data_IF_801596640800
#
_entry.id   IF_801596640800
#
_cell.length_a   1.000
_cell.length_b   1.000
_cell.length_c   1.000
_cell.angle_alpha   90.00
_cell.angle_beta   90.00
_cell.angle_gamma   90.00
#
_symmetry.space_group_name_H-M   'P 1'
#
loop_
_entity.id
_entity.type
_entity.pdbx_description
1 polymer ?
#
# COMPACT_ATOMS: atom_id res chain seq x y z
N UNK A 1 -5.42 -1.49 40.83
CA UNK A 1 -6.63 -2.11 40.48
C UNK A 1 -6.32 -2.44 39.06
N UNK A 2 -7.06 -3.25 38.36
CA UNK A 2 -6.61 -3.67 37.03
C UNK A 2 -7.88 -3.12 36.23
N UNK A 3 -7.65 -2.69 34.78
CA UNK A 3 -8.64 -2.85 34.07
C UNK A 3 -8.24 -2.98 32.76
N UNK A 4 -9.14 -3.29 31.65
CA UNK A 4 -8.83 -3.99 30.35
C UNK A 4 -9.56 -2.77 29.56
N UNK A 5 -8.46 -2.62 28.82
CA UNK A 5 -8.61 -1.36 27.70
C UNK A 5 -8.71 -2.13 26.48
N UNK A 6 -9.46 -1.44 25.03
CA UNK A 6 -9.91 -2.35 24.51
C UNK A 6 -10.52 -0.83 23.73
N UNK A 7 -10.29 -0.95 22.20
CA UNK A 7 -10.62 0.11 21.11
C UNK A 7 -11.64 -0.89 19.94
N UNK A 8 -12.72 0.07 19.40
CA UNK A 8 -13.15 -0.90 18.29
C UNK A 8 -13.71 0.74 17.77
N UNK A 9 -14.35 0.19 16.46
CA UNK A 9 -14.43 0.72 15.03
C UNK A 9 -15.11 2.62 15.98
N UNK A 10 -15.82 2.39 17.52
CA UNK A 10 -16.48 3.91 17.12
C UNK A 10 -15.76 4.76 18.96
N UNK A 11 -14.61 3.66 19.34
CA UNK A 11 -13.70 4.46 20.06
C UNK A 11 -12.98 3.83 20.80
N UNK A 12 -12.77 3.98 22.03
CA UNK A 12 -11.68 3.25 22.75
C UNK A 12 -13.01 3.20 24.41
N UNK A 13 -12.82 1.90 24.70
CA UNK A 13 -13.42 1.05 25.98
C UNK A 13 -12.71 0.92 27.30
N UNK A 14 -13.40 1.02 28.55
CA UNK A 14 -12.45 0.41 30.02
C UNK A 14 -12.74 -0.07 29.78
N UNK A 15 -13.05 -1.60 30.97
CA UNK A 15 -13.90 -2.39 31.37
C UNK A 15 -12.81 -2.93 32.51
N UNK A 16 -13.81 -2.78 34.01
CA UNK A 16 -13.33 -3.93 35.11
C UNK A 16 -12.92 -5.05 34.57
N UNK A 17 -11.99 -6.31 35.30
CA UNK A 17 -12.46 -7.43 35.46
C UNK A 17 -13.49 -8.21 35.54
N UNK A 18 -14.66 -7.49 36.31
CA UNK A 18 -15.99 -7.73 36.33
C UNK A 18 -16.90 -8.06 35.04
N UNK A 19 -16.21 -7.64 33.66
CA UNK A 19 -16.72 -6.65 32.73
C UNK A 19 -17.91 -5.99 32.33
N UNK A 20 -18.03 -4.83 33.88
CA UNK A 20 -18.74 -3.45 34.07
C UNK A 20 -17.59 -2.69 33.32
N UNK A 21 -18.42 -2.03 32.35
CA UNK A 21 -18.07 -0.50 31.39
C UNK A 21 -17.47 0.72 32.62
N UNK A 22 -16.09 1.09 32.84
CA UNK A 22 -15.36 2.69 33.62
C UNK A 22 -16.04 3.35 32.85
N UNK A 23 -15.44 3.23 31.65
CA UNK A 23 -15.38 4.16 30.94
C UNK A 23 -15.23 4.39 29.33
N UNK A 24 -15.87 4.99 28.30
CA UNK A 24 -15.82 5.38 27.02
C UNK A 24 -15.55 6.80 26.27
N UNK A 25 -14.25 6.71 25.27
CA UNK A 25 -13.90 7.84 24.59
C UNK A 25 -14.05 7.69 23.05
N UNK A 26 -15.12 8.24 22.88
CA UNK A 26 -15.93 8.16 21.21
C UNK A 26 -14.47 8.79 20.51
N UNK A 27 -14.57 7.93 18.61
CA UNK A 27 -13.49 8.84 17.84
C UNK A 27 -14.99 9.76 17.28
N UNK A 28 -13.98 10.41 16.72
CA UNK A 28 -15.02 11.66 15.85
C UNK A 28 -15.27 11.12 14.76
N UNK A 29 -16.92 11.59 14.78
CA UNK A 29 -17.79 10.87 13.41
C UNK A 29 -17.00 11.11 12.12
N UNK A 30 -16.44 11.69 12.08
CA UNK A 30 -15.08 12.12 10.70
C UNK A 30 -15.33 10.46 9.96
N UNK A 31 -15.47 9.46 9.23
CA UNK A 31 -15.15 8.82 8.67
C UNK A 31 -13.78 8.54 8.11
N UNK A 32 -12.64 9.44 7.46
CA UNK A 32 -11.79 9.81 7.36
C UNK A 32 -10.73 9.88 8.38
N UNK A 33 -11.14 10.82 9.78
CA UNK A 33 -10.11 10.63 10.79
C UNK A 33 -10.46 9.72 11.70
N UNK A 34 -10.92 9.02 11.58
CA UNK A 34 -11.72 7.44 12.32
C UNK A 34 -10.72 6.09 11.58
N UNK A 35 -10.76 6.11 10.41
CA UNK A 35 -9.95 5.41 9.58
C UNK A 35 -8.63 5.65 9.91
N UNK A 36 -7.96 6.82 9.95
CA UNK A 36 -6.57 7.28 10.21
C UNK A 36 -6.44 6.40 11.65
N UNK A 37 -7.09 6.72 12.41
CA UNK A 37 -6.86 6.74 14.08
C UNK A 37 -7.16 4.87 13.95
N UNK A 38 -7.77 4.38 13.58
CA UNK A 38 -7.99 2.57 13.37
C UNK A 38 -6.65 2.30 12.58
N UNK A 39 -6.18 2.57 11.77
CA UNK A 39 -5.06 2.29 11.30
C UNK A 39 -3.66 2.17 12.36
N UNK A 40 -3.66 3.65 12.69
CA UNK A 40 -2.22 4.11 13.28
C UNK A 40 -2.54 2.72 14.81
N UNK A 41 -3.84 2.55 15.30
CA UNK A 41 -3.73 1.25 16.60
C UNK A 41 -3.86 -0.12 15.84
N UNK A 42 -3.92 -0.39 15.20
CA UNK A 42 -3.58 -1.52 13.93
C UNK A 42 -2.17 -1.47 13.96
N UNK A 43 -1.10 -0.55 13.59
CA UNK A 43 0.04 -0.56 13.57
C UNK A 43 0.84 -0.90 15.21
N UNK A 44 -0.09 -0.71 15.70
CA UNK A 44 0.60 -0.22 17.60
C UNK A 44 0.75 1.08 17.70
N UNK A 45 0.94 2.20 16.89
CA UNK A 45 1.00 3.43 17.78
C UNK A 45 -0.40 3.86 18.17
N UNK A 46 -0.25 4.48 19.68
CA UNK A 46 -1.04 5.28 20.42
C UNK A 46 -1.77 6.18 20.13
N UNK A 47 -3.25 6.11 19.77
CA UNK A 47 -3.79 7.62 19.44
C UNK A 47 -4.50 8.72 20.89
N UNK A 48 -4.61 9.89 20.49
CA UNK A 48 -5.17 10.50 21.64
C UNK A 48 -6.41 9.92 22.76
N UNK A 49 -7.26 9.32 21.76
CA UNK A 49 -8.17 8.87 22.65
C UNK A 49 -7.92 7.84 23.36
N UNK A 50 -6.73 6.72 23.30
CA UNK A 50 -6.58 6.29 24.04
C UNK A 50 -5.88 6.53 25.05
N UNK A 51 -4.69 7.53 24.83
CA UNK A 51 -4.00 8.44 25.77
C UNK A 51 -4.61 8.86 26.72
N UNK A 52 -6.11 9.45 26.28
CA UNK A 52 -6.92 10.11 27.25
C UNK A 52 -7.51 9.38 28.08
N UNK A 53 -7.97 7.53 27.14
CA UNK A 53 -8.53 6.58 28.28
C UNK A 53 -7.08 5.98 29.53
N UNK A 54 -6.14 6.35 29.07
CA UNK A 54 -5.32 5.90 30.07
C UNK A 54 -5.00 6.78 31.60
N UNK A 55 -4.95 8.05 31.09
CA UNK A 55 -5.06 9.27 32.08
C UNK A 55 -5.95 9.35 32.62
N UNK A 56 -7.57 9.00 32.30
CA UNK A 56 -8.46 9.35 33.19
C UNK A 56 -8.45 7.46 34.55
N UNK A 57 -7.94 6.77 33.74
CA UNK A 57 -7.77 5.37 34.68
C UNK A 57 -6.81 5.47 35.85
N UNK A 58 -5.76 6.23 35.05
CA UNK A 58 -4.84 6.68 36.36
C UNK A 58 -5.42 7.60 37.35
N UNK A 59 -6.39 8.68 37.09
CA UNK A 59 -7.04 9.58 37.46
C UNK A 59 -7.97 8.54 39.04
N UNK A 60 -8.42 7.95 38.34
CA UNK A 60 -9.20 6.89 38.91
C UNK A 60 -8.52 5.75 39.98
N UNK A 61 -7.50 5.79 39.43
CA UNK A 61 -6.66 4.51 41.01
C UNK A 61 -6.55 3.20 40.37
N UNK A 62 -6.52 3.43 38.49
CA UNK A 62 -6.36 1.96 37.78
C UNK A 62 -4.91 2.15 37.85
N UNK A 63 -4.03 0.78 38.41
CA UNK A 63 -2.52 0.75 38.15
C UNK A 63 -1.92 -0.16 37.16
N UNK A 64 -2.76 -0.61 36.59
CA UNK A 64 -2.40 -1.97 35.46
C UNK A 64 -3.89 -2.26 34.91
N UNK A 65 -2.96 -1.71 33.23
CA UNK A 65 -3.73 -2.28 32.31
C UNK A 65 -3.68 -3.18 31.23
N UNK A 66 -4.43 -3.97 30.80
CA UNK A 66 -4.66 -5.13 30.04
C UNK A 66 -4.73 -4.57 28.37
N UNK A 67 -4.39 -5.15 27.78
CA UNK A 67 -4.51 -5.17 26.26
C UNK A 67 -4.69 -6.65 25.58
N UNK A 68 -5.53 -6.24 24.38
CA UNK A 68 -5.36 -7.17 23.63
C UNK A 68 -4.16 -7.60 22.68
N UNK A 69 -3.35 -6.28 22.29
CA UNK A 69 -2.00 -5.83 21.56
C UNK A 69 -0.43 -5.92 22.34
N UNK A 70 0.03 -6.24 22.49
CA UNK A 70 1.53 -6.08 22.89
C UNK A 70 2.46 -5.10 22.14
N UNK A 71 1.94 -4.54 21.39
CA UNK A 71 2.86 -3.57 20.62
C UNK A 71 2.08 -2.31 21.64
N UNK A 72 0.85 -1.87 21.23
CA UNK A 72 -0.27 -0.75 21.80
C UNK A 72 0.21 -1.34 23.46
N UNK A 73 0.52 -2.30 24.42
CA UNK A 73 0.48 -2.56 25.34
C UNK A 73 2.11 -1.45 25.78
N UNK A 74 3.05 -2.18 24.88
CA UNK A 74 4.47 -2.01 25.19
C UNK A 74 4.78 -0.42 24.64
N UNK A 75 3.88 0.38 23.83
CA UNK A 75 3.82 1.77 23.54
C UNK A 75 3.20 2.33 24.43
N UNK A 76 2.05 2.01 25.28
CA UNK A 76 1.68 2.67 26.32
C UNK A 76 2.18 3.05 27.40
N UNK A 77 3.21 1.77 27.90
CA UNK A 77 3.89 1.75 28.75
C UNK A 77 5.09 2.72 28.74
N UNK A 78 5.68 2.72 27.57
CA UNK A 78 6.83 3.64 27.26
C UNK A 78 6.66 5.00 28.02
N UNK A 79 5.60 5.55 27.01
CA UNK A 79 4.94 6.86 26.79
C UNK A 79 4.27 7.64 27.99
N UNK A 80 3.33 6.47 28.77
CA UNK A 80 2.76 7.02 30.11
C UNK A 80 2.60 6.83 31.06
N UNK A 81 4.06 5.87 31.90
CA UNK A 81 4.40 5.66 32.12
C UNK A 81 3.16 4.79 33.37
N UNK A 82 2.88 3.86 32.80
CA UNK A 82 1.60 2.76 33.67
C UNK A 82 1.73 1.26 33.11
N UNK A 83 1.46 0.57 34.77
CA UNK A 83 2.32 -1.18 34.61
C UNK A 83 1.11 -1.34 33.77
N UNK A 84 1.66 -2.38 32.55
CA UNK A 84 0.79 -2.83 31.56
C UNK A 84 0.94 -4.42 30.99
N UNK A 85 -0.36 -5.18 30.71
CA UNK A 85 -0.57 -6.48 30.78
C UNK A 85 -0.72 -6.66 29.24
N UNK A 86 -0.62 -7.43 28.83
CA UNK A 86 -1.10 -8.31 27.46
C UNK A 86 -1.87 -9.74 27.47
N UNK A 87 -2.85 -9.70 27.21
CA UNK A 87 -3.57 -10.72 27.02
C UNK A 87 -4.10 -10.77 26.01
N UNK A 88 -4.86 -12.36 25.48
CA UNK A 88 -5.50 -12.06 24.39
C UNK A 88 -5.99 -13.37 24.34
N UNK A 89 -7.93 -13.67 23.87
CA UNK A 89 -8.53 -12.42 24.04
C UNK A 89 -9.04 -11.98 25.49
N UNK A 90 -9.22 -10.42 25.88
CA UNK A 90 -9.72 -9.78 26.81
C UNK A 90 -11.36 -10.45 26.90
N UNK A 91 -11.39 -10.31 27.88
CA UNK A 91 -13.24 -10.29 28.40
C UNK A 91 -14.21 -9.11 28.20
N UNK A 92 -13.56 -8.19 27.77
CA UNK A 92 -13.49 -6.93 27.38
C UNK A 92 -13.94 -6.80 25.64
N UNK A 93 -12.89 -7.46 25.13
CA UNK A 93 -12.62 -7.75 24.04
C UNK A 93 -13.72 -8.61 23.46
N UNK A 94 -14.37 -9.39 24.10
CA UNK A 94 -15.53 -10.50 23.81
C UNK A 94 -16.73 -9.71 23.99
N UNK A 95 -16.69 -9.09 25.20
CA UNK A 95 -18.12 -8.64 25.35
C UNK A 95 -18.12 -6.99 24.13
N UNK A 96 -17.08 -6.49 23.47
CA UNK A 96 -17.45 -5.44 22.45
C UNK A 96 -17.72 -6.69 21.61
N UNK A 97 -17.00 -7.28 20.73
CA UNK A 97 -17.32 -8.08 19.55
C UNK A 97 -18.57 -8.66 19.52
N UNK A 98 -19.03 -9.37 20.42
CA UNK A 98 -20.51 -9.92 20.87
C UNK A 98 -21.31 -8.68 20.74
N UNK A 99 -21.29 -7.58 21.45
CA UNK A 99 -22.36 -6.57 22.23
C UNK A 99 -21.84 -4.98 21.20
N UNK A 100 -21.49 -5.19 20.19
CA UNK A 100 -20.95 -3.51 20.43
C UNK A 100 -21.81 -2.43 19.93
N UNK A 101 -23.41 -3.15 19.09
CA UNK A 101 -24.16 -2.22 18.49
C UNK A 101 -24.92 -2.03 20.60
N UNK A 102 -25.21 -2.73 21.04
CA UNK A 102 -25.83 -2.35 22.57
C UNK A 102 -25.12 -1.68 23.20
N UNK A 103 -23.63 -1.62 22.86
CA UNK A 103 -22.74 -0.78 23.80
C UNK A 103 -22.72 0.39 23.48
N UNK A 104 -22.64 0.43 22.05
CA UNK A 104 -22.83 1.80 21.48
C UNK A 104 -24.00 2.66 21.24
N UNK A 105 -25.31 2.28 21.30
CA UNK A 105 -26.51 2.49 22.07
C UNK A 105 -26.50 3.15 23.75
N UNK A 106 -25.95 2.17 24.19
CA UNK A 106 -26.10 2.36 25.58
C UNK A 106 -25.22 4.08 26.03
N UNK A 107 -23.40 3.91 25.40
CA UNK A 107 -22.99 5.30 25.49
C UNK A 107 -23.38 6.36 24.53
N UNK A 108 -24.53 6.01 24.01
CA UNK A 108 -25.46 6.95 23.25
C UNK A 108 -24.26 7.75 22.12
N UNK A 109 -23.52 6.72 21.33
CA UNK A 109 -22.31 7.22 20.22
C UNK A 109 -23.71 7.72 18.86
N UNK A 110 -24.74 6.69 18.45
CA UNK A 110 -25.63 6.81 17.52
C UNK A 110 -26.72 6.19 18.47
N UNK A 111 -27.67 6.93 17.96
CA UNK A 111 -29.48 6.64 18.34
C UNK A 111 -30.36 5.44 17.75
N UNK A 112 -29.73 5.62 16.10
CA UNK A 112 -30.26 4.68 15.65
C UNK A 112 -29.31 3.25 14.88
N UNK A 113 -29.81 1.86 15.12
CA UNK A 113 -28.47 1.16 14.91
C UNK A 113 -28.39 0.81 13.79
N UNK A 114 -29.29 0.95 12.55
CA UNK A 114 -28.83 1.31 11.04
C UNK A 114 -27.83 2.25 10.56
N UNK A 115 -27.78 3.74 10.93
CA UNK A 115 -26.88 4.77 11.22
C UNK A 115 -25.46 4.05 11.53
N UNK A 116 -25.09 3.83 12.84
CA UNK A 116 -23.97 2.65 13.23
C UNK A 116 -23.62 2.22 12.52
N UNK A 117 -24.41 0.65 12.07
CA UNK A 117 -23.76 -0.03 10.61
C UNK A 117 -23.09 0.41 9.65
N UNK A 118 -23.70 1.73 9.20
CA UNK A 118 -23.86 2.11 8.08
C UNK A 118 -22.43 2.99 8.41
N UNK A 119 -22.18 3.79 9.03
CA UNK A 119 -21.04 4.62 9.95
C UNK A 119 -20.03 3.92 9.77
N UNK A 120 -19.32 2.70 10.42
CA UNK A 120 -19.08 1.56 11.22
C UNK A 120 -18.38 0.66 9.49
N UNK A 121 -18.84 0.58 8.70
CA UNK A 121 -18.89 -0.43 7.13
C UNK A 121 -18.04 1.11 6.50
N UNK A 122 -18.47 2.22 6.67
CA UNK A 122 -18.03 3.46 5.66
C UNK A 122 -16.29 3.32 6.39
N UNK A 123 -16.33 3.17 7.70
CA UNK A 123 -14.99 3.12 8.44
C UNK A 123 -14.07 1.99 8.71
N UNK A 124 -14.58 0.99 8.56
CA UNK A 124 -13.83 -0.19 7.82
C UNK A 124 -13.36 0.11 6.23
N UNK A 125 -13.96 0.27 5.28
CA UNK A 125 -13.69 0.14 3.84
C UNK A 125 -12.58 1.54 4.00
N UNK A 126 -13.06 2.38 4.51
CA UNK A 126 -11.62 3.51 4.27
C UNK A 126 -10.54 3.11 5.13
N UNK A 127 -10.56 2.65 6.22
CA UNK A 127 -9.40 1.65 6.88
C UNK A 127 -8.28 1.09 6.11
N UNK A 128 -9.17 0.14 5.30
CA UNK A 128 -8.90 -1.01 4.64
C UNK A 128 -8.14 -0.51 3.18
N UNK A 129 -8.95 0.72 2.81
CA UNK A 129 -8.42 1.17 1.61
C UNK A 129 -6.90 1.99 1.99
N UNK A 130 -6.81 2.66 2.79
CA UNK A 130 -5.27 2.91 3.30
C UNK A 130 -4.65 2.37 3.74
N UNK A 131 -4.71 1.32 4.27
CA UNK A 131 -3.74 0.62 4.55
C UNK A 131 -3.20 0.04 3.20
N UNK A 132 -4.29 -0.35 2.47
CA UNK A 132 -3.88 -1.15 0.86
C UNK A 132 -2.59 -0.28 0.19
N UNK A 133 -3.68 1.55 0.33
CA UNK A 133 -2.36 2.36 -0.17
C UNK A 133 -0.54 2.48 0.56
N UNK A 134 -0.86 2.58 1.57
CA UNK A 134 0.73 2.84 2.42
C UNK A 134 1.07 1.04 1.80
N UNK A 135 0.14 -0.35 1.58
CA UNK A 135 1.19 -1.26 1.36
C UNK A 135 1.53 -1.09 -0.54
N UNK A 136 1.19 -0.63 -1.18
CA UNK A 136 1.26 -0.31 -2.41
C UNK A 136 2.45 1.38 -2.62
N UNK A 137 2.33 1.59 -1.62
CA UNK A 137 3.43 3.40 -2.04
C UNK A 137 4.99 2.34 -1.28
N UNK A 138 5.16 1.33 -0.90
CA UNK A 138 6.33 0.93 -0.82
C UNK A 138 7.06 0.80 -2.47
N UNK A 139 7.88 2.34 -2.44
CA UNK A 139 9.01 2.12 -3.33
C UNK A 139 9.30 1.17 -4.40
N UNK A 140 10.25 0.18 -3.57
CA UNK A 140 10.76 -0.98 -3.88
C UNK A 140 10.27 -1.97 -4.31
N UNK A 141 8.36 -2.18 -4.57
CA UNK A 141 7.79 -2.70 -5.10
C UNK A 141 7.98 -2.12 -6.81
N UNK A 142 7.44 -0.64 -6.98
CA UNK A 142 7.43 -0.09 -8.00
C UNK A 142 8.97 -0.15 -9.03
N UNK A 143 9.79 -0.06 -7.85
CA UNK A 143 11.07 0.04 -8.76
C UNK A 143 11.59 -1.37 -9.19
N UNK A 144 11.23 -2.40 -8.62
CA UNK A 144 11.30 -3.64 -8.94
C UNK A 144 10.54 -4.23 -10.39
N UNK A 145 9.20 -3.76 -10.40
CA UNK A 145 8.56 -4.11 -11.45
C UNK A 145 9.01 -3.23 -12.57
N UNK A 146 9.73 -2.23 -13.02
CA UNK A 146 10.24 -1.00 -13.80
C UNK A 146 11.68 -1.53 -14.19
N UNK A 147 12.18 -2.21 -13.12
CA UNK A 147 13.78 -2.92 -13.44
C UNK A 147 12.85 -4.79 -14.40
N UNK A 148 12.02 -5.02 -14.08
CA UNK A 148 11.78 -6.18 -15.05
C UNK A 148 10.70 -5.85 -16.04
N UNK A 149 10.11 -4.59 -15.99
CA UNK A 149 9.60 -4.30 -17.87
C UNK A 149 10.97 -3.72 -18.42
N UNK A 150 11.84 -3.10 -17.99
CA UNK A 150 12.99 -3.15 -18.77
C UNK A 150 13.93 -4.23 -19.47
N UNK A 151 13.75 -5.64 -18.61
CA UNK A 151 14.34 -6.67 -19.59
C UNK A 151 13.18 -7.33 -20.21
N UNK A 152 12.48 -7.10 -20.11
CA UNK A 152 11.06 -7.23 -20.92
C UNK A 152 11.05 -6.79 -22.18
N UNK A 153 11.21 -5.34 -22.13
CA UNK A 153 11.32 -4.79 -23.53
C UNK A 153 13.01 -4.98 -24.23
N UNK A 154 13.67 -5.31 -23.30
CA UNK A 154 15.27 -5.75 -24.30
C UNK A 154 15.49 -6.92 -24.98
N UNK A 155 14.43 -8.27 -24.08
CA UNK A 155 14.26 -9.48 -24.59
C UNK A 155 12.85 -9.22 -26.12
N UNK A 156 12.34 -8.24 -25.53
CA UNK A 156 11.16 -8.27 -26.50
C UNK A 156 11.59 -7.70 -28.34
N UNK A 157 12.38 -6.51 -27.69
CA UNK A 157 13.51 -5.65 -28.69
C UNK A 157 14.22 -6.35 -29.64
N UNK A 158 14.79 -7.44 -29.14
CA UNK A 158 15.83 -8.73 -29.42
C UNK A 158 14.83 -9.58 -30.51
N UNK A 159 14.10 -10.24 -29.76
CA UNK A 159 12.81 -11.27 -30.72
C UNK A 159 12.71 -10.60 -31.97
N UNK A 160 12.00 -9.11 -31.64
CA UNK A 160 11.43 -8.77 -33.15
C UNK A 160 12.34 -8.09 -34.05
N UNK A 161 13.40 -7.60 -33.57
CA UNK A 161 15.07 -7.30 -34.06
C UNK A 161 15.12 -8.54 -35.42
N UNK A 162 15.46 -9.55 -34.68
CA UNK A 162 15.45 -10.50 -35.01
C UNK A 162 14.60 -11.32 -36.21
N UNK A 163 13.31 -11.26 -35.73
CA UNK A 163 12.34 -11.47 -36.63
C UNK A 163 12.38 -10.46 -38.19
N UNK A 164 12.31 -9.60 -37.92
CA UNK A 164 12.67 -8.49 -38.79
C UNK A 164 13.99 -8.54 -40.08
N UNK A 165 14.81 -8.70 -39.08
CA UNK A 165 16.03 -9.35 -40.08
C UNK A 165 15.66 -10.55 -41.12
N UNK A 166 15.16 -11.53 -40.53
CA UNK A 166 14.88 -12.37 -40.99
C UNK A 166 14.01 -12.29 -42.60
N UNK A 167 12.67 -11.74 -41.70
CA UNK A 167 11.47 -11.15 -43.05
C UNK A 167 12.63 -10.33 -44.13
N UNK A 168 13.14 -9.32 -43.63
CA UNK A 168 13.36 -8.23 -44.82
C UNK A 168 14.79 -8.87 -45.40
N UNK A 169 15.40 -9.88 -44.86
CA UNK A 169 16.64 -10.65 -45.52
C UNK A 169 15.89 -11.60 -46.44
N UNK A 170 15.00 -11.55 -46.57
CA UNK A 170 14.29 -12.18 -48.03
C UNK A 170 14.48 -11.44 -49.39
N UNK A 171 14.48 -10.33 -48.39
CA UNK A 171 14.61 -9.12 -49.72
C UNK A 171 15.84 -8.52 -50.38
N UNK A 172 16.76 -8.34 -49.24
CA UNK A 172 17.53 -7.29 -49.03
C UNK A 172 18.59 -8.49 -48.39
N UNK A 173 18.91 -9.52 -48.25
CA UNK A 173 19.93 -10.88 -47.42
C UNK A 173 21.26 -9.90 -47.39
N UNK A 174 22.36 -8.95 -47.80
CA UNK A 174 23.34 -8.46 -47.75
C UNK A 174 23.20 -7.39 -46.57
N UNK A 175 22.11 -7.02 -46.34
CA UNK A 175 22.12 -6.10 -45.44
C UNK A 175 22.01 -6.58 -44.05
N UNK A 176 21.82 -7.59 -43.61
CA UNK A 176 22.20 -8.02 -42.61
C UNK A 176 23.94 -8.53 -42.10
N UNK A 177 24.32 -8.71 -43.48
CA UNK A 177 26.06 -8.92 -42.86
C UNK A 177 26.43 -7.44 -42.78
N UNK A 178 26.18 -6.39 -43.31
CA UNK A 178 26.23 -5.00 -43.40
C UNK A 178 26.40 -4.21 -42.26
N UNK A 179 24.88 -4.60 -41.61
CA UNK A 179 24.65 -3.72 -40.36
C UNK A 179 24.57 -4.53 -39.50
N UNK A 180 25.38 -4.83 -37.95
CA UNK A 180 25.01 -4.96 -37.24
C UNK A 180 24.24 -4.73 -35.93
N UNK A 181 24.16 -3.37 -35.63
CA UNK A 181 23.14 -2.91 -34.84
C UNK A 181 21.60 -3.30 -35.17
N UNK A 182 21.36 -3.58 -33.95
CA UNK A 182 19.54 -3.91 -34.29
C UNK A 182 18.40 -2.40 -34.66
N UNK A 183 18.92 -1.14 -33.57
CA UNK A 183 18.58 -0.14 -33.92
C UNK A 183 18.71 0.52 -35.36
N UNK A 184 19.87 0.36 -35.69
CA UNK A 184 20.50 0.72 -37.19
C UNK A 184 19.51 0.04 -38.27
N UNK A 185 19.54 -1.23 -38.16
CA UNK A 185 18.99 -2.16 -39.24
C UNK A 185 17.62 -1.60 -39.17
N UNK A 186 16.86 -1.94 -37.97
CA UNK A 186 15.22 -1.06 -38.19
C UNK A 186 15.24 0.03 -38.63
N UNK A 187 16.10 0.99 -38.35
CA UNK A 187 15.79 2.37 -39.29
C UNK A 187 15.66 2.41 -40.14
N UNK A 188 16.90 2.03 -41.02
CA UNK A 188 16.82 2.03 -42.26
C UNK A 188 16.31 1.30 -43.03
N UNK A 189 15.41 -0.01 -42.81
CA UNK A 189 14.24 -0.80 -43.02
C UNK A 189 13.45 0.47 -43.18
N UNK A 190 13.17 0.73 -42.04
CA UNK A 190 11.96 1.52 -41.98
C UNK A 190 11.91 3.12 -43.24
N UNK A 191 12.66 3.67 -42.79
CA UNK A 191 13.31 4.89 -43.92
C UNK A 191 13.58 4.70 -45.34
N UNK A 192 14.14 3.60 -45.56
CA UNK A 192 14.56 2.98 -47.31
C UNK A 192 13.17 2.34 -47.88
N UNK A 193 12.72 1.54 -47.25
CA UNK A 193 12.16 -0.08 -47.86
C UNK A 193 12.77 -0.63 -48.37
N UNK A 194 12.87 -0.54 -49.82
CA UNK A 194 13.09 -1.00 -50.79
C UNK A 194 14.23 -0.86 -51.23
N UNK A 195 15.28 -1.89 -50.98
CA UNK A 195 17.09 -2.27 -51.67
C UNK A 195 17.31 -0.59 -52.89
N UNK A 196 16.57 -0.46 -54.01
CA UNK A 196 16.39 0.27 -54.75
C UNK A 196 16.87 1.81 -54.23
N UNK A 197 16.57 1.79 -53.23
CA UNK A 197 16.18 3.44 -52.26
C UNK A 197 17.51 3.92 -51.32
N UNK A 198 18.54 2.34 -50.99
CA UNK A 198 19.68 2.46 -50.26
C UNK A 198 20.99 2.83 -51.34
N UNK A 199 20.98 4.52 -51.52
CA UNK A 199 22.11 5.02 -52.15
C UNK A 199 23.10 5.79 -50.96
N UNK A 200 24.13 6.20 -51.19
CA UNK A 200 24.88 6.77 -50.46
C UNK A 200 24.44 7.82 -49.64
N UNK A 201 23.53 8.95 -50.90
CA UNK A 201 23.03 10.05 -49.94
C UNK A 201 22.02 9.48 -49.47
N UNK A 202 21.09 8.60 -49.41
CA UNK A 202 20.42 8.47 -48.71
C UNK A 202 20.43 8.20 -47.09
N UNK A 203 21.62 6.98 -47.56
CA UNK A 203 22.63 6.42 -46.16
C UNK A 203 23.14 7.10 -45.08
N UNK A 204 23.98 8.40 -45.67
CA UNK A 204 24.26 9.70 -45.23
C UNK A 204 23.37 10.19 -44.54
N UNK A 205 21.92 10.61 -45.14
CA UNK A 205 20.84 11.45 -44.65
C UNK A 205 20.64 10.70 -43.61
N UNK A 206 20.32 9.14 -43.16
CA UNK A 206 20.29 8.24 -42.36
C UNK A 206 20.86 8.50 -41.10
N UNK A 207 22.51 9.14 -41.07
CA UNK A 207 23.22 9.53 -40.62
C UNK A 207 24.29 8.30 -40.39
N UNK A 208 24.50 7.86 -41.28
CA UNK A 208 25.65 6.96 -41.65
C UNK A 208 26.97 7.41 -42.12
N UNK A 209 28.23 7.31 -41.88
CA UNK A 209 29.34 7.70 -42.47
C UNK A 209 29.48 7.49 -43.57
N UNK A 210 30.33 8.46 -45.07
CA UNK A 210 30.08 8.19 -45.61
C UNK A 210 31.14 6.83 -46.81
N UNK A 211 32.08 6.50 -45.60
CA UNK A 211 32.45 4.85 -45.70
C UNK A 211 31.72 3.84 -45.79
N UNK A 212 30.82 3.91 -44.70
CA UNK A 212 29.50 3.12 -44.40
C UNK A 212 28.67 3.08 -45.57
N UNK A 213 27.93 4.20 -46.00
CA UNK A 213 26.95 4.75 -46.66
C UNK A 213 27.17 3.55 -47.95
N UNK A 214 28.77 4.05 -48.85
CA UNK A 214 29.13 3.70 -50.18
C UNK A 214 29.41 1.84 -49.96
N UNK A 215 29.85 1.50 -48.46
CA UNK A 215 29.58 -0.14 -48.61
C UNK A 215 27.84 -0.64 -48.68
N UNK A 216 27.05 -0.13 -47.93
CA UNK A 216 25.95 -0.79 -47.98
C UNK A 216 25.00 -0.32 -49.26
N UNK A 217 25.22 1.01 -49.94
CA UNK A 217 24.49 1.05 -51.47
C UNK A 217 25.10 0.28 -52.60
#
# INVERSE_FOLDING_TARGET
MKAEVVWSPIGVFSFSEDGKLIHFIAFPKSVEQTASKIAKLMDGQPVEELVLMVEELKRKGYTTLAFESQRLAMAVHGDLDVEVSYEAPLRAGELIRTSLEKLALEVGFFSEPQELREWVRQVLVESARLRVRQASEKRDLVVAQAIQAIDDLDKTLNLFSSRIREWYGLHFPELNRLVESHELYLRLVNLLGRRSRFTPEALEEAGLPESRAKRIA
#
